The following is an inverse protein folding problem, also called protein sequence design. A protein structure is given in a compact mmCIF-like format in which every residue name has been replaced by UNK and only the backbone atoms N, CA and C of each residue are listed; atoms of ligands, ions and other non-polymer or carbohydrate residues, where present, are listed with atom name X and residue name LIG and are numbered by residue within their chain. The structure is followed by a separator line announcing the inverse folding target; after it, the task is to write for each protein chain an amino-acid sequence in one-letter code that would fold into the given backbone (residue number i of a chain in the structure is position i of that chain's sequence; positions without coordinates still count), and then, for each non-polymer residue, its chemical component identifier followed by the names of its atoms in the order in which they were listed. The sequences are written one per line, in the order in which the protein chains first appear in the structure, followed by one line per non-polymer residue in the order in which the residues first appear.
data_IF_428585216169
#
_entry.id   IF_428585216169
#
_cell.length_a   1.000
_cell.length_b   1.000
_cell.length_c   1.000
_cell.angle_alpha   90.00
_cell.angle_beta   90.00
_cell.angle_gamma   90.00
#
_symmetry.space_group_name_H-M   'P 1'
#
loop_
_entity.id
_entity.type
_entity.pdbx_description
1 polymer ?
#
# COMPACT_ATOMS: atom_id res chain seq x y z
N UNK A 1 -13.54 7.67 -13.23
CA UNK A 1 -13.53 5.98 -13.25
C UNK A 1 -14.07 5.57 -11.86
N UNK A 2 -14.85 4.62 -11.84
CA UNK A 2 -15.96 3.74 -10.34
C UNK A 2 -14.49 2.92 -10.19
N UNK A 3 -14.10 2.95 -8.74
CA UNK A 3 -13.07 2.33 -8.12
C UNK A 3 -13.86 0.57 -8.30
N UNK A 4 -13.43 -0.32 -8.96
CA UNK A 4 -13.49 -1.96 -9.01
C UNK A 4 -14.02 -1.85 -7.94
N UNK A 5 -15.45 -2.55 -7.17
CA UNK A 5 -15.46 -2.84 -6.19
C UNK A 5 -15.23 -4.59 -6.20
N UNK A 6 -14.96 -5.12 -4.93
CA UNK A 6 -14.65 -6.66 -5.36
C UNK A 6 -15.53 -7.27 -5.69
N UNK A 7 -15.62 -8.06 -6.47
CA UNK A 7 -16.25 -9.42 -7.22
C UNK A 7 -17.30 -9.83 -6.07
N UNK A 8 -18.03 -10.50 -6.15
CA UNK A 8 -18.63 -11.11 -5.14
C UNK A 8 -17.81 -12.39 -5.01
N UNK A 9 -17.08 -13.22 -4.08
CA UNK A 9 -16.32 -14.57 -4.35
C UNK A 9 -17.24 -15.53 -4.98
N UNK A 10 -16.43 -16.42 -6.03
CA UNK A 10 -17.27 -17.09 -7.36
C UNK A 10 -18.09 -18.35 -6.24
N UNK A 11 -18.98 -19.00 -6.72
CA UNK A 11 -19.66 -20.28 -6.09
C UNK A 11 -18.32 -21.05 -5.99
N UNK A 12 -18.50 -22.16 -4.64
CA UNK A 12 -17.49 -23.05 -4.59
C UNK A 12 -16.38 -22.95 -3.73
N UNK A 13 -15.89 -21.37 -3.87
CA UNK A 13 -15.30 -21.14 -3.02
C UNK A 13 -15.04 -21.15 -1.70
N UNK A 14 -13.95 -21.88 -1.03
CA UNK A 14 -14.01 -21.09 0.71
C UNK A 14 -14.15 -19.59 1.29
N UNK A 15 -15.04 -19.09 1.87
CA UNK A 15 -15.73 -17.81 2.14
C UNK A 15 -14.18 -17.41 2.02
N UNK A 16 -13.36 -15.91 1.43
CA UNK A 16 -12.47 -15.00 1.89
C UNK A 16 -12.42 -15.15 3.07
N UNK A 17 -11.50 -15.12 3.67
CA UNK A 17 -10.97 -15.24 5.24
C UNK A 17 -11.26 -13.44 5.72
N UNK A 18 -11.71 -13.24 6.61
CA UNK A 18 -12.05 -11.87 7.05
C UNK A 18 -11.02 -11.17 6.64
N UNK A 19 -10.71 -9.79 5.96
CA UNK A 19 -9.29 -8.85 6.26
C UNK A 19 -8.92 -8.70 7.63
N UNK A 20 -7.40 -9.19 8.00
CA UNK A 20 -6.47 -8.75 9.16
C UNK A 20 -6.90 -7.08 9.59
N UNK A 21 -6.69 -7.11 11.05
CA UNK A 21 -6.44 -5.49 11.08
C UNK A 21 -4.98 -5.49 11.12
N UNK A 22 -4.43 -4.46 10.67
CA UNK A 22 -3.09 -3.99 10.61
C UNK A 22 -2.44 -3.62 11.76
N UNK A 23 -1.15 -3.53 11.63
CA UNK A 23 -0.54 -2.59 12.63
C UNK A 23 -0.17 -1.27 12.24
N UNK A 24 -0.32 -0.88 13.14
CA UNK A 24 0.38 0.43 12.51
C UNK A 24 1.32 0.81 11.94
N UNK A 25 1.34 1.42 10.91
CA UNK A 25 3.17 1.49 10.37
C UNK A 25 4.29 2.54 11.07
N UNK A 26 3.12 3.57 11.49
CA UNK A 26 4.00 4.84 11.79
C UNK A 26 3.35 4.64 13.55
N UNK A 27 4.56 5.76 13.86
CA UNK A 27 3.80 6.14 15.71
C UNK A 27 2.42 7.05 15.71
N UNK A 28 1.87 7.15 16.43
CA UNK A 28 0.44 7.86 16.62
C UNK A 28 -0.45 7.91 15.17
N UNK A 29 -0.85 7.01 14.36
CA UNK A 29 -1.42 7.29 12.87
C UNK A 29 -2.46 8.33 13.46
N UNK A 30 -2.28 9.40 12.51
CA UNK A 30 -3.56 9.77 12.05
C UNK A 30 -4.04 10.33 10.73
N UNK A 31 -4.65 10.24 9.97
CA UNK A 31 -4.88 10.57 8.61
C UNK A 31 -4.86 12.18 7.70
N UNK A 32 -3.91 12.36 7.19
CA UNK A 32 -3.91 13.31 7.14
C UNK A 32 -5.07 14.54 6.57
N UNK A 33 -5.69 15.59 6.85
CA UNK A 33 -6.37 16.32 6.64
C UNK A 33 -6.42 16.99 5.46
N UNK A 34 -7.44 17.96 5.04
CA UNK A 34 -7.02 18.72 4.32
C UNK A 34 -5.81 19.81 4.06
N UNK A 35 -5.22 19.90 3.05
CA UNK A 35 -3.72 20.99 2.72
C UNK A 35 -4.06 21.95 1.34
N UNK A 36 -3.22 22.20 0.78
CA UNK A 36 -3.48 23.03 -0.51
C UNK A 36 -2.80 21.83 -1.85
N UNK A 37 -2.35 20.41 -1.06
CA UNK A 37 -2.56 19.54 -1.98
C UNK A 37 -3.22 18.20 -2.10
N UNK A 38 -4.45 18.65 -1.33
CA UNK A 38 -5.73 18.01 -1.66
C UNK A 38 -5.60 17.52 0.50
N UNK A 39 -6.40 15.95 0.41
CA UNK A 39 -6.68 15.47 1.53
C UNK A 39 -6.39 14.17 1.21
N UNK A 40 -6.23 13.60 2.75
CA UNK A 40 -5.36 12.31 2.77
C UNK A 40 -6.20 10.86 2.99
N UNK A 41 -7.23 11.04 3.40
CA UNK A 41 -8.52 9.98 3.25
C UNK A 41 -9.00 8.83 2.17
N UNK A 42 -9.07 8.05 2.24
CA UNK A 42 -9.19 6.98 1.27
C UNK A 42 -10.88 7.50 0.55
N UNK A 43 -10.44 7.69 -0.77
CA UNK A 43 -11.63 7.99 -1.61
C UNK A 43 -11.34 9.53 -1.98
N UNK A 44 -11.05 10.22 -1.74
CA UNK A 44 -10.39 11.84 -1.34
C UNK A 44 -10.26 12.33 -3.12
N UNK A 45 -10.77 13.18 -3.26
CA UNK A 45 -10.91 13.81 -5.11
C UNK A 45 -9.59 14.30 -5.22
N UNK A 46 -9.26 13.68 -6.82
CA UNK A 46 -7.46 13.52 -7.04
C UNK A 46 -7.94 14.46 -8.71
N UNK A 47 -7.11 15.20 -9.13
CA UNK A 47 -6.95 15.62 -10.83
C UNK A 47 -8.94 16.58 -10.95
N UNK A 48 -8.92 16.96 -9.96
CA UNK A 48 -10.56 17.91 -10.09
C UNK A 48 -11.65 16.90 -10.20
N UNK A 49 -11.95 15.77 -9.93
CA UNK A 49 -12.62 14.07 -9.53
C UNK A 49 -12.61 13.56 -10.43
N UNK A 50 -11.45 13.88 -11.40
CA UNK A 50 -11.29 12.66 -12.38
C UNK A 50 -10.91 11.39 -11.76
N UNK A 51 -10.15 11.16 -11.11
CA UNK A 51 -9.39 10.41 -9.97
C UNK A 51 -9.97 10.27 -8.46
N UNK A 52 -9.71 8.99 -7.57
CA UNK A 52 -9.81 9.04 -6.48
C UNK A 52 -8.65 8.92 -5.28
N UNK A 53 -8.59 9.18 -4.37
CA UNK A 53 -7.56 8.64 -3.66
C UNK A 53 -7.74 7.20 -3.38
N UNK A 54 -6.63 6.61 -3.86
CA UNK A 54 -6.67 4.65 -3.62
C UNK A 54 -6.37 4.34 -2.11
N UNK A 55 -5.72 4.95 -1.40
CA UNK A 55 -5.03 4.48 0.01
C UNK A 55 -5.45 5.69 1.06
N UNK A 56 -4.74 6.02 1.91
CA UNK A 56 -4.78 6.88 3.12
C UNK A 56 -3.06 7.38 3.28
N UNK A 57 -3.32 8.45 3.35
CA UNK A 57 -2.32 9.39 4.11
C UNK A 57 -1.74 9.37 5.57
N UNK A 58 -1.17 8.68 5.68
CA UNK A 58 -0.52 8.66 7.36
C UNK A 58 -0.07 9.61 7.90
N UNK A 59 0.32 10.82 8.42
CA UNK A 59 0.76 11.84 9.16
C UNK A 59 1.97 11.40 9.89
N UNK A 60 3.78 11.78 9.03
CA UNK A 60 4.41 11.40 9.77
C UNK A 60 5.66 11.88 8.67
N UNK A 61 6.65 12.72 10.63
CA UNK A 61 8.01 13.18 9.47
C UNK A 61 8.49 12.23 9.18
N UNK A 62 9.39 13.18 8.11
CA UNK A 62 10.81 12.38 7.21
C UNK A 62 11.66 12.25 8.64
N UNK A 63 12.00 10.96 7.69
CA UNK A 63 12.83 10.16 8.73
C UNK A 63 12.22 8.81 9.93
N UNK A 64 11.12 9.06 10.10
CA UNK A 64 9.86 8.31 11.30
C UNK A 64 10.17 6.71 10.77
N UNK A 65 10.29 5.84 11.62
CA UNK A 65 10.49 4.63 11.27
C UNK A 65 9.38 4.19 10.78
N UNK A 66 9.39 3.17 9.58
CA UNK A 66 7.97 2.68 9.28
C UNK A 66 8.27 1.25 9.57
N UNK A 67 7.23 0.91 10.04
CA UNK A 67 6.98 -0.66 10.43
C UNK A 67 6.23 -1.46 9.31
N UNK A 68 5.92 -2.80 9.14
CA UNK A 68 5.35 -4.05 8.38
C UNK A 68 3.67 -3.45 9.05
N UNK A 69 2.55 -3.15 8.37
CA UNK A 69 1.44 -3.03 8.39
C UNK A 69 1.00 -4.62 9.02
N UNK A 70 1.35 -5.69 7.67
CA UNK A 70 1.14 -7.01 7.69
C UNK A 70 2.32 -7.74 7.96
N UNK A 71 2.22 -8.76 8.31
CA UNK A 71 2.93 -9.79 8.20
C UNK A 71 2.64 -10.71 6.66
N UNK A 72 4.12 -11.29 6.42
CA UNK A 72 4.32 -11.74 4.94
C UNK A 72 5.35 -11.68 3.77
N UNK A 73 5.87 -11.42 3.00
CA UNK A 73 7.13 -11.40 2.09
C UNK A 73 6.95 -9.96 1.52
N UNK A 74 7.89 -9.13 1.68
CA UNK A 74 8.62 -8.11 0.45
C UNK A 74 8.80 -8.61 -0.99
N UNK A 75 7.17 -8.58 -0.94
CA UNK A 75 7.17 -9.02 -3.07
C UNK A 75 7.41 -7.78 -3.75
N UNK A 76 7.97 -6.13 -3.25
CA UNK A 76 8.51 -5.53 -4.27
C UNK A 76 8.73 -4.68 -3.47
N UNK A 77 9.67 -3.71 -3.94
CA UNK A 77 10.80 -2.51 -3.96
C UNK A 77 10.37 -2.16 -4.83
N UNK A 78 10.19 -0.66 -5.26
CA UNK A 78 9.42 -0.09 -6.19
C UNK A 78 9.83 1.61 -5.99
N UNK A 79 9.38 2.27 -6.88
CA UNK A 79 9.37 3.77 -6.99
C UNK A 79 8.00 4.23 -7.02
N UNK A 80 7.61 4.80 -6.74
CA UNK A 80 6.03 5.91 -6.76
C UNK A 80 5.83 6.49 -7.97
N UNK A 81 6.71 7.05 -8.47
CA UNK A 81 6.41 7.64 -10.07
C UNK A 81 7.54 7.17 -10.67
N UNK A 82 7.25 6.67 -11.99
CA UNK A 82 7.65 6.50 -13.38
C UNK A 82 8.82 7.55 -13.75
N UNK A 83 10.01 6.96 -13.60
CA UNK A 83 11.17 7.75 -14.37
C UNK A 83 11.52 8.39 -12.85
N UNK A 84 11.10 8.42 -12.16
CA UNK A 84 11.44 9.13 -10.74
C UNK A 84 12.08 8.30 -9.54
N UNK A 85 13.84 8.37 -9.45
CA UNK A 85 14.52 7.57 -8.64
C UNK A 85 14.08 8.15 -6.94
N UNK A 86 13.80 9.07 -7.06
CA UNK A 86 13.86 9.69 -5.11
C UNK A 86 12.77 9.15 -4.75
N UNK A 87 11.17 8.85 -4.92
CA UNK A 87 10.37 8.23 -3.89
C UNK A 87 10.30 6.82 -4.32
N UNK A 88 10.42 5.96 -2.89
CA UNK A 88 10.20 4.18 -3.03
C UNK A 88 9.20 4.18 -2.39
N UNK A 89 8.97 2.81 -2.64
CA UNK A 89 7.73 1.84 -1.89
C UNK A 89 8.08 0.73 -1.63
N UNK A 90 7.58 -0.15 -0.37
CA UNK A 90 7.95 -1.62 0.23
C UNK A 90 6.52 -2.06 -0.53
N UNK A 91 6.17 -2.66 -0.48
CA UNK A 91 4.81 -3.85 -1.05
C UNK A 91 5.15 -4.85 0.13
N UNK A 92 4.71 -5.50 0.67
CA UNK A 92 4.33 -6.07 1.09
C UNK A 92 3.12 -7.74 1.11
N UNK A 93 3.51 -8.77 0.96
CA UNK A 93 2.20 -9.68 0.48
C UNK A 93 2.26 -10.55 1.40
N UNK A 94 0.96 -10.68 2.20
CA UNK A 94 0.79 -11.95 2.49
C UNK A 94 0.15 -12.92 2.56
N UNK A 95 0.26 -14.20 2.75
CA UNK A 95 -0.28 -14.95 2.43
C UNK A 95 -2.06 -15.40 2.13
N UNK A 96 -2.52 -14.56 2.75
CA UNK A 96 -4.15 -14.90 2.24
C UNK A 96 -4.24 -14.11 0.77
N UNK A 97 -3.41 -13.21 0.13
CA UNK A 97 -3.46 -12.52 -0.61
C UNK A 97 -3.72 -11.07 -0.46
N UNK A 98 -4.01 -10.43 0.95
CA UNK A 98 -3.82 -8.73 1.07
C UNK A 98 -2.29 -8.40 0.45
N UNK A 99 -2.43 -7.19 -0.31
CA UNK A 99 -1.17 -6.26 -0.79
C UNK A 99 -1.10 -5.15 -0.11
N UNK A 100 0.24 -4.71 0.96
CA UNK A 100 -0.22 -3.54 1.48
C UNK A 100 1.33 -3.01 0.51
N UNK A 101 0.77 -1.80 -0.13
CA UNK A 101 2.55 -0.52 -0.27
C UNK A 101 2.05 0.17 0.82
N UNK A 102 3.77 0.31 0.95
CA UNK A 102 4.15 1.54 1.93
C UNK A 102 4.59 2.31 1.31
N UNK A 103 4.23 3.48 0.55
CA UNK A 103 4.71 4.46 0.14
C UNK A 103 5.74 5.96 0.72
N UNK A 104 6.44 5.92 0.01
CA UNK A 104 7.62 7.10 0.20
C UNK A 104 8.15 6.39 1.50
N UNK A 105 8.84 5.26 1.28
CA UNK A 105 9.65 4.99 2.53
C UNK A 105 11.02 4.31 1.96
N UNK A 106 12.01 5.32 2.39
CA UNK A 106 13.44 4.58 2.04
C UNK A 106 14.08 2.98 2.80
N UNK A 107 13.70 2.22 1.87
CA UNK A 107 13.71 0.86 2.23
C UNK A 107 14.81 0.29 2.76
N UNK A 108 14.89 -0.44 4.21
CA UNK A 108 16.19 -1.40 4.62
C UNK A 108 15.92 -2.66 4.64
N UNK A 109 14.74 -3.11 4.49
CA UNK A 109 14.54 -4.46 3.84
C UNK A 109 15.00 -4.95 2.11
N UNK A 110 14.79 -6.21 2.04
CA UNK A 110 15.24 -6.93 0.73
C UNK A 110 13.94 -7.52 0.17
N UNK A 111 13.92 -7.63 -1.48
CA UNK A 111 12.49 -8.26 -1.87
C UNK A 111 12.94 -9.95 -1.03
N UNK A 112 12.18 -10.64 -1.38
CA UNK A 112 11.67 -11.70 -0.34
C UNK A 112 12.11 -12.01 0.54
N UNK A 113 12.24 -11.43 1.30
CA UNK A 113 12.50 -10.83 3.23
C UNK A 113 11.36 -11.04 3.33
N UNK A 114 11.27 -12.03 4.56
CA UNK A 114 10.10 -12.36 5.37
C UNK A 114 9.68 -11.22 6.34
N UNK A 115 8.10 -10.94 6.58
CA UNK A 115 8.25 -9.71 7.51
C UNK A 115 7.19 -9.91 8.76
N UNK A 116 7.30 -9.37 10.17
CA UNK A 116 6.34 -9.13 10.89
C UNK A 116 5.62 -8.15 11.02
N UNK A 117 3.90 -8.01 11.11
CA UNK A 117 2.75 -7.12 11.65
C UNK A 117 3.56 -6.18 12.97
N UNK A 118 3.62 -4.80 12.49
CA UNK A 118 3.75 -3.74 13.62
C UNK A 118 5.45 -4.43 14.46
N UNK A 119 6.40 -5.22 13.79
CA UNK A 119 7.84 -5.46 14.89
C UNK A 119 8.92 -4.90 13.37
N UNK A 120 8.43 -5.41 12.43
CA UNK A 120 9.89 -5.30 11.29
C UNK A 120 9.77 -4.08 10.55
N UNK A 121 11.00 -3.50 10.58
CA UNK A 121 11.01 -2.10 10.49
C UNK A 121 11.38 -2.15 8.63
N UNK A 122 10.32 -1.85 7.72
CA UNK A 122 10.47 -1.64 6.39
C UNK A 122 11.73 -0.79 5.93
N UNK A 123 11.47 0.59 7.05
CA UNK A 123 12.41 1.85 6.33
C UNK A 123 11.93 2.61 7.55
N UNK A 124 12.48 4.04 6.58
CA UNK A 124 12.01 5.12 6.80
C UNK A 124 11.14 6.54 5.82
N UNK A 125 10.10 7.08 6.56
CA UNK A 125 9.73 7.92 5.72
C UNK A 125 10.35 9.41 4.78
N UNK A 126 10.18 9.06 3.89
CA UNK A 126 11.13 10.22 2.84
C UNK A 126 10.52 11.70 2.90
N UNK A 127 11.67 12.95 2.90
CA UNK A 127 10.39 14.00 2.46
C UNK A 127 9.78 14.28 1.27
N UNK A 128 8.71 14.24 1.76
CA UNK A 128 7.75 15.14 0.60
C UNK A 128 7.65 16.22 -0.14
N UNK A 129 8.16 17.31 0.90
CA UNK A 129 7.65 18.70 0.84
C UNK A 129 8.75 19.11 -0.46
N UNK A 130 9.75 18.46 -0.63
CA UNK A 130 10.64 18.90 -2.09
C UNK A 130 9.81 18.76 -3.21
N UNK A 131 9.00 17.72 -3.30
CA UNK A 131 8.24 17.25 -4.42
C UNK A 131 6.88 18.08 -4.65
N UNK A 132 6.50 18.04 -3.13
CA UNK A 132 4.82 19.20 -2.99
C UNK A 132 5.20 20.40 -1.80
N UNK A 133 6.19 21.17 -2.60
CA UNK A 133 5.95 22.24 -0.99
C UNK A 133 4.21 22.46 -0.58
N UNK A 134 4.82 22.64 0.75
CA UNK A 134 3.29 22.87 1.90
C UNK A 134 2.77 21.90 2.16
N UNK A 135 3.31 20.32 1.64
CA UNK A 135 2.39 19.40 1.54
C UNK A 135 2.22 19.14 3.48
N UNK A 136 1.33 18.39 4.24
CA UNK A 136 1.87 17.71 5.29
C UNK A 136 2.49 16.68 5.00
N UNK A 137 3.81 16.16 5.46
CA UNK A 137 4.27 14.94 5.19
C UNK A 137 3.81 13.39 5.93
N UNK A 138 3.51 12.88 5.08
CA UNK A 138 2.90 11.64 5.51
C UNK A 138 3.85 10.25 4.55
N UNK A 139 3.30 8.87 5.43
CA UNK A 139 3.58 8.10 4.58
C UNK A 139 2.46 7.47 3.89
N UNK A 140 1.95 7.07 2.62
CA UNK A 140 1.25 6.71 1.77
C UNK A 140 1.12 5.55 1.23
N UNK A 141 -0.23 4.70 1.91
CA UNK A 141 -0.93 3.30 2.22
C UNK A 141 -1.58 2.53 1.39
N UNK A 142 -1.48 2.16 0.55
CA UNK A 142 -2.75 1.09 -0.09
C UNK A 142 -2.69 -0.21 -0.08
N UNK A 143 -3.65 -0.49 0.04
CA UNK A 143 -3.99 -1.83 0.34
C UNK A 143 -5.00 -2.61 -0.88
N UNK A 144 -4.47 -3.66 -1.41
CA UNK A 144 -5.21 -4.31 -2.63
C UNK A 144 -5.11 -6.19 -2.19
N UNK A 145 -6.71 -6.42 -2.68
CA UNK A 145 -6.52 -8.01 -2.35
C UNK A 145 -6.61 -8.56 -3.75
N UNK A 146 -5.58 -9.95 -3.76
CA UNK A 146 -5.55 -11.11 -5.06
C UNK A 146 -6.72 -11.42 -4.73
N UNK A 147 -7.00 -11.49 -6.37
CA UNK A 147 -8.35 -12.47 -6.75
C UNK A 147 -7.96 -13.51 -6.40
N UNK A 148 -6.93 -14.57 -6.45
CA UNK A 148 -6.67 -15.82 -5.84
C UNK A 148 -5.54 -16.06 -4.78
N UNK A 149 -5.39 -15.81 -3.65
CA UNK A 149 -4.33 -16.32 -2.78
C UNK A 149 -3.63 -17.31 -2.74
N UNK A 150 -3.36 -18.34 -3.89
CA UNK A 150 -2.47 -19.30 -4.36
C UNK A 150 -1.36 -18.44 -5.31
N UNK A 151 -2.29 -17.74 -5.99
CA UNK A 151 -1.04 -16.85 -6.80
C UNK A 151 -0.75 -15.83 -5.78
N UNK A 152 0.34 -16.03 -5.05
CA UNK A 152 1.02 -15.44 -3.89
C UNK A 152 1.48 -13.99 -4.50
N UNK A 153 2.24 -14.31 -5.83
CA UNK A 153 2.97 -13.28 -6.85
C UNK A 153 1.96 -12.83 -7.95
N UNK A 154 1.43 -11.84 -7.39
CA UNK A 154 0.60 -10.87 -7.93
C UNK A 154 1.78 -10.65 -9.73
N UNK A 155 2.64 -10.88 -9.42
CA UNK A 155 3.78 -11.07 -10.86
C UNK A 155 4.17 -12.16 -10.99
N UNK A 156 2.95 -12.58 -12.31
CA UNK A 156 3.06 -14.00 -12.94
C UNK A 156 3.75 -13.98 -14.25
N UNK A 157 4.40 -15.11 -14.07
CA UNK A 157 5.37 -15.44 -15.42
C UNK A 157 5.26 -16.22 -16.41
N UNK A 158 5.13 -15.77 -17.70
CA UNK A 158 4.29 -16.86 -18.54
C UNK A 158 5.62 -17.71 -18.95
N UNK A 159 5.17 -18.41 -19.50
CA UNK A 159 6.51 -19.76 -20.26
C UNK A 159 7.33 -19.65 -21.34
N UNK A 160 6.98 -18.23 -21.86
CA UNK A 160 8.01 -17.20 -22.64
C UNK A 160 8.49 -16.17 -21.54
N UNK A 161 9.33 -16.54 -19.96
CA UNK A 161 9.33 -15.68 -19.46
C UNK A 161 8.71 -14.38 -19.20
N UNK A 162 7.67 -13.94 -19.71
CA UNK A 162 7.50 -12.31 -19.72
C UNK A 162 7.00 -12.39 -18.32
N UNK A 163 6.94 -11.11 -17.52
CA UNK A 163 6.45 -10.98 -16.18
C UNK A 163 5.24 -9.77 -16.67
N UNK A 164 3.87 -10.23 -16.39
CA UNK A 164 2.78 -9.36 -15.88
C UNK A 164 2.73 -9.22 -14.74
N UNK A 165 2.38 -7.71 -14.78
CA UNK A 165 1.59 -6.96 -12.92
C UNK A 165 0.74 -6.90 -12.97
N UNK A 166 -0.05 -8.14 -12.08
CA UNK A 166 -1.70 -8.01 -11.69
C UNK A 166 -1.98 -7.15 -10.59
N UNK A 167 -0.61 -6.46 -10.13
CA UNK A 167 -1.48 -5.58 -8.30
C UNK A 167 -2.49 -4.57 -8.74
N UNK A 168 -2.16 -4.11 -10.06
CA UNK A 168 -2.97 -2.78 -10.72
C UNK A 168 -4.73 -3.67 -11.12
N UNK A 169 -4.67 -4.57 -11.32
CA UNK A 169 -6.02 -5.37 -11.62
C UNK A 169 -6.61 -5.95 -10.07
N UNK A 170 -5.90 -5.73 -9.50
CA UNK A 170 -6.76 -6.41 -7.59
C UNK A 170 -7.65 -5.25 -7.46
N UNK A 171 -8.79 -5.52 -6.83
CA UNK A 171 -9.53 -4.40 -6.46
C UNK A 171 -9.01 -3.86 -5.01
N UNK A 172 -9.46 -2.41 -5.00
CA UNK A 172 -9.07 -1.97 -3.81
C UNK A 172 -9.81 -1.59 -2.73
N UNK A 173 -8.93 -1.21 -1.18
CA UNK A 173 -9.84 -1.74 -0.28
C UNK A 173 -9.02 -0.42 0.74
N UNK A 174 -10.12 0.01 1.27
CA UNK A 174 -10.21 0.95 2.10
C UNK A 174 -9.45 0.53 3.44
N UNK A 175 -8.18 0.92 3.73
CA UNK A 175 -7.00 0.76 5.10
C UNK A 175 -7.95 1.22 6.09
N UNK A 176 -8.46 2.36 6.06
CA UNK A 176 -9.24 2.69 7.33
C UNK A 176 -9.39 2.04 8.68
N UNK A 177 -10.73 1.21 8.34
CA UNK A 177 -11.04 0.40 8.86
C UNK A 177 -10.37 -0.47 9.53
N UNK A 178 -9.17 -0.77 8.88
CA UNK A 178 -8.05 -2.08 9.33
C UNK A 178 -6.84 -1.41 10.04
N UNK A 179 -6.91 -0.47 10.31
CA UNK A 179 -6.20 -0.03 11.45
C UNK A 179 -6.54 0.30 12.71
N UNK A 180 -6.09 0.22 13.97
CA UNK A 180 -5.54 0.22 15.35
C UNK A 180 -6.54 1.21 15.20
N UNK A 181 -7.63 1.89 15.94
CA UNK A 181 -8.38 3.15 16.73
C UNK A 181 -7.60 3.57 17.61
#
# INVERSE_FOLDING_TARGET
MAIPVLPEPLPGTPGRPPLPRLASPVPNPAIRGRDAKGEGHFGASRDGGRRTHLGIDLIAAPGTPVLSAIGGTVSRLGWAYGGDPHYRYVEVTAPTGLVIRHFYVAPLVKADEAVEAGRTLLGTVQDLTRRYPGITNHLHLEARQAADPELRSHRVRDFAGRVTDLYKTYPVIDPTPLLPS
#
